data_IF_187927138040
#
_entry.id   IF_187927138040
#
_cell.length_a   1.000
_cell.length_b   1.000
_cell.length_c   1.000
_cell.angle_alpha   90.00
_cell.angle_beta   90.00
_cell.angle_gamma   90.00
#
_symmetry.space_group_name_H-M   'P 1'
#
loop_
_entity.id
_entity.type
_entity.pdbx_description
1 polymer ?
#
# COMPACT_ATOMS: atom_id res chain seq x y z
N UNK A 1 -4.07 1.12 -1.78
CA UNK A 1 -4.26 0.58 -0.88
C UNK A 1 -4.90 -0.92 -1.10
N UNK A 2 -4.74 -2.36 -0.25
CA UNK A 2 -5.05 -3.49 -0.30
C UNK A 2 -5.91 -3.33 0.58
N UNK A 3 -6.85 -5.15 0.25
CA UNK A 3 -8.03 -5.19 1.56
C UNK A 3 -6.93 -6.30 2.28
N UNK A 4 -7.47 -6.21 3.56
CA UNK A 4 -8.36 -5.88 4.57
C UNK A 4 -8.07 -4.12 4.84
N UNK A 5 -6.85 -3.88 4.82
CA UNK A 5 -6.44 -2.07 5.12
C UNK A 5 -7.53 -1.16 4.62
N UNK A 6 -7.77 -1.17 3.47
CA UNK A 6 -9.09 -0.27 3.14
C UNK A 6 -10.20 -0.25 3.48
N UNK A 7 -10.24 -1.39 3.72
CA UNK A 7 -11.90 -2.14 4.93
C UNK A 7 -11.66 -1.25 6.03
N UNK A 8 -10.99 -1.50 6.70
CA UNK A 8 -10.73 -0.89 8.35
C UNK A 8 -10.63 0.07 8.02
N UNK A 9 -10.13 0.78 7.28
CA UNK A 9 -9.15 2.41 7.05
C UNK A 9 -10.99 3.33 6.69
N UNK A 10 -11.51 2.53 6.10
CA UNK A 10 -13.31 3.20 6.04
C UNK A 10 -14.11 2.96 6.89
N UNK A 11 -13.85 1.99 8.06
CA UNK A 11 -14.99 1.75 9.23
C UNK A 11 -14.50 2.43 10.33
N UNK A 12 -12.70 2.97 10.20
CA UNK A 12 -12.24 3.82 11.09
C UNK A 12 -12.97 5.41 10.65
N UNK A 13 -12.81 6.11 9.43
CA UNK A 13 -13.31 7.35 9.07
C UNK A 13 -15.06 7.13 9.10
N UNK A 14 -15.88 6.33 9.30
CA UNK A 14 -17.11 6.72 9.27
C UNK A 14 -17.38 6.43 11.10
N UNK A 15 -16.17 5.78 11.93
CA UNK A 15 -17.01 6.05 13.11
C UNK A 15 -16.20 7.20 13.79
N UNK A 16 -15.40 8.20 13.18
CA UNK A 16 -15.00 9.37 13.64
C UNK A 16 -15.83 10.29 13.06
N UNK A 17 -16.86 10.06 12.34
CA UNK A 17 -17.76 11.06 11.66
C UNK A 17 -18.91 10.82 13.10
N UNK A 18 -18.96 9.60 13.14
CA UNK A 18 -20.25 9.02 14.12
C UNK A 18 -21.36 8.44 12.96
N UNK A 19 -20.90 8.26 12.11
CA UNK A 19 -22.31 7.33 11.37
C UNK A 19 -22.23 6.17 11.20
N UNK A 20 -23.71 5.32 11.16
CA UNK A 20 -23.89 3.95 11.20
C UNK A 20 -23.45 3.53 9.71
N UNK A 21 -23.43 1.91 9.44
CA UNK A 21 -23.26 1.54 8.02
C UNK A 21 -24.58 2.33 6.60
N UNK A 22 -25.78 2.15 7.59
CA UNK A 22 -26.63 2.72 6.56
C UNK A 22 -27.03 4.25 6.41
N UNK A 23 -26.49 4.71 7.19
CA UNK A 23 -26.09 6.33 7.07
C UNK A 23 -25.11 6.42 6.05
N UNK A 24 -24.06 6.02 6.08
CA UNK A 24 -23.45 5.68 5.21
C UNK A 24 -23.46 5.44 3.80
N UNK A 25 -24.85 4.21 3.40
CA UNK A 25 -25.11 3.82 2.53
C UNK A 25 -26.23 4.82 1.82
N UNK A 26 -26.70 5.81 2.35
CA UNK A 26 -27.22 6.86 1.86
C UNK A 26 -26.55 7.63 1.53
N UNK A 27 -25.65 8.25 1.81
CA UNK A 27 -24.38 8.80 1.43
C UNK A 27 -24.06 8.72 0.14
N UNK A 28 -23.34 7.42 -0.25
CA UNK A 28 -22.81 6.58 -1.19
C UNK A 28 -23.54 6.41 -2.21
N UNK A 29 -24.76 5.76 -1.84
CA UNK A 29 -25.74 5.90 -2.51
C UNK A 29 -25.18 4.00 -2.98
N UNK A 30 -24.66 3.38 -2.09
CA UNK A 30 -24.24 1.58 -2.33
C UNK A 30 -24.79 1.04 -1.41
N UNK A 31 -25.51 -0.13 -2.19
CA UNK A 31 -26.00 -1.53 -0.78
C UNK A 31 -25.27 -1.41 0.38
N UNK A 32 -25.90 -1.54 1.56
CA UNK A 32 -25.35 -2.22 2.85
C UNK A 32 -24.46 -3.19 2.84
N UNK A 33 -24.93 -4.19 2.04
CA UNK A 33 -23.85 -5.49 2.06
C UNK A 33 -23.40 -5.51 1.04
N UNK A 34 -22.97 -4.61 0.60
CA UNK A 34 -21.13 -3.86 -0.06
C UNK A 34 -20.31 -3.08 0.70
N UNK A 35 -20.88 -2.32 1.24
CA UNK A 35 -20.46 -1.68 2.27
C UNK A 35 -19.71 -2.61 3.65
N UNK A 36 -20.13 -3.69 4.17
CA UNK A 36 -20.43 -4.67 4.90
C UNK A 36 -19.17 -5.34 4.20
N UNK A 37 -18.94 -5.76 3.46
CA UNK A 37 -17.91 -6.93 2.70
C UNK A 37 -16.50 -6.18 2.50
N UNK A 38 -16.58 -4.62 2.17
CA UNK A 38 -15.28 -3.28 1.62
C UNK A 38 -15.07 -3.68 3.36
N UNK A 39 -15.94 -3.48 4.05
CA UNK A 39 -15.03 -3.09 5.54
C UNK A 39 -14.99 -4.78 6.43
N UNK A 40 -15.07 -5.60 6.00
CA UNK A 40 -14.51 -6.93 6.14
C UNK A 40 -13.42 -7.57 5.59
N UNK A 41 -13.24 -6.67 4.67
CA UNK A 41 -12.18 -7.03 3.77
C UNK A 41 -12.35 -8.28 2.44
N UNK A 42 -13.77 -8.59 2.19
CA UNK A 42 -14.47 -9.85 1.48
C UNK A 42 -14.02 -9.42 0.26
N UNK A 43 -14.39 -8.22 -0.13
CA UNK A 43 -14.43 -7.33 -1.70
C UNK A 43 -13.48 -6.18 -1.77
N UNK A 44 -12.83 -6.27 -2.76
CA UNK A 44 -11.94 -5.58 -2.97
C UNK A 44 -12.75 -4.60 -4.15
N UNK A 45 -13.42 -3.27 -3.47
CA UNK A 45 -14.35 -2.50 -4.40
C UNK A 45 -13.66 -1.76 -5.79
N UNK A 46 -14.17 -0.92 -7.10
CA UNK A 46 -13.69 -0.54 -7.91
C UNK A 46 -13.28 0.85 -7.16
N UNK A 47 -12.78 1.13 -8.33
CA UNK A 47 -11.93 3.05 -7.68
C UNK A 47 -12.95 4.06 -8.08
N UNK A 48 -14.19 3.84 -8.48
CA UNK A 48 -15.26 4.60 -9.13
C UNK A 48 -16.07 4.97 -7.62
N UNK A 49 -15.98 3.05 -6.73
CA UNK A 49 -16.84 3.18 -5.67
C UNK A 49 -15.92 3.60 -4.25
N UNK A 50 -14.87 3.39 -4.33
CA UNK A 50 -13.98 4.21 -3.51
C UNK A 50 -13.90 5.59 -3.33
N UNK A 51 -14.15 6.24 -4.51
CA UNK A 51 -14.08 7.69 -4.68
C UNK A 51 -15.48 8.13 -3.89
N UNK A 52 -16.59 7.49 -3.99
CA UNK A 52 -17.51 8.09 -3.55
C UNK A 52 -17.69 7.68 -2.46
N UNK A 53 -17.33 6.71 -1.71
CA UNK A 53 -17.19 6.46 -0.45
C UNK A 53 -16.11 7.11 0.51
N UNK A 54 -15.48 7.76 0.31
CA UNK A 54 -14.47 8.82 0.46
C UNK A 54 -14.88 10.23 0.35
N UNK A 55 -15.79 10.48 -0.81
CA UNK A 55 -16.13 11.96 -0.51
C UNK A 55 -17.69 11.78 0.40
N UNK A 56 -18.03 10.64 0.50
CA UNK A 56 -19.29 10.98 1.71
C UNK A 56 -18.79 11.08 2.75
N UNK A 57 -17.58 10.53 2.77
CA UNK A 57 -16.79 10.99 4.36
C UNK A 57 -15.94 11.79 3.97
N UNK A 58 -16.15 13.33 3.78
CA UNK A 58 -15.06 14.30 3.38
C UNK A 58 -13.45 14.09 3.03
N UNK A 59 -13.18 13.32 2.22
CA UNK A 59 -12.11 12.91 2.15
C UNK A 59 -11.82 13.22 0.18
N UNK A 60 -11.08 13.80 -0.15
CA UNK A 60 -10.36 13.05 -1.23
C UNK A 60 -9.48 12.20 -1.43
N UNK A 61 -9.41 11.45 -2.94
CA UNK A 61 -8.79 9.96 -2.80
C UNK A 61 -7.07 10.70 -2.73
N UNK A 62 -7.22 11.62 -3.33
CA UNK A 62 -5.67 12.22 -2.99
C UNK A 62 -4.82 12.38 -1.76
N UNK A 63 -5.50 12.52 -0.80
CA UNK A 63 -5.20 12.99 0.82
C UNK A 63 -4.82 11.43 1.55
N UNK A 64 -5.48 10.65 0.50
CA UNK A 64 -5.43 8.70 1.04
C UNK A 64 -4.19 8.35 0.66
N UNK A 65 -4.05 8.43 -0.70
CA UNK A 65 -2.42 8.12 -1.30
C UNK A 65 -1.55 8.48 -1.33
N UNK A 66 -1.76 10.39 -0.48
CA UNK A 66 -0.50 10.91 -0.12
C UNK A 66 -0.12 10.18 1.00
N UNK A 67 -1.10 9.90 2.08
CA UNK A 67 -0.24 9.07 3.43
C UNK A 67 -0.04 7.62 2.84
N UNK A 68 -0.06 7.02 2.14
CA UNK A 68 0.98 5.80 2.19
C UNK A 68 2.28 5.69 1.62
N UNK A 69 2.40 7.20 1.14
CA UNK A 69 4.04 7.65 0.51
C UNK A 69 4.69 8.24 1.72
N UNK A 70 4.33 8.69 2.88
CA UNK A 70 5.29 8.86 3.96
C UNK A 70 5.89 7.49 5.07
N UNK A 71 7.05 7.55 4.22
CA UNK A 71 8.32 6.81 4.27
C UNK A 71 8.68 5.54 4.85
N UNK A 72 9.53 4.87 4.11
CA UNK A 72 10.22 3.75 4.55
C UNK A 72 10.25 3.25 5.79
N UNK A 73 9.90 2.28 5.67
CA UNK A 73 10.83 1.75 7.37
C UNK A 73 12.01 1.68 7.39
N UNK A 74 12.56 2.76 8.08
CA UNK A 74 13.95 2.91 7.82
C UNK A 74 14.34 1.84 9.37
N UNK A 75 15.04 1.04 8.45
CA UNK A 75 15.66 -0.25 9.33
C UNK A 75 16.38 0.09 10.23
N UNK A 76 16.64 -0.62 11.43
CA UNK A 76 16.63 -0.03 12.29
C UNK A 76 18.39 0.18 12.26
N UNK A 77 18.79 1.40 12.45
CA UNK A 77 20.40 1.61 12.40
C UNK A 77 21.31 0.32 13.23
N UNK A 78 21.81 -0.68 12.54
CA UNK A 78 22.71 -1.21 13.38
C UNK A 78 23.37 -0.49 13.52
N UNK A 79 24.20 -0.40 14.55
CA UNK A 79 25.24 0.32 14.71
C UNK A 79 26.27 -0.08 14.55
N UNK A 80 27.14 -0.49 13.69
CA UNK A 80 28.45 -1.31 13.02
C UNK A 80 29.63 -0.63 13.68
N UNK A 81 29.94 -0.74 14.64
CA UNK A 81 31.00 -0.98 14.93
C UNK A 81 32.33 -1.10 14.36
N UNK A 82 32.68 0.06 14.14
CA UNK A 82 34.42 -0.09 13.16
C UNK A 82 35.06 -0.53 13.98
N UNK A 83 35.16 -0.85 14.61
CA UNK A 83 36.55 -1.62 15.34
C UNK A 83 36.52 -3.46 15.46
N UNK A 84 35.24 -3.76 14.77
CA UNK A 84 35.38 -5.43 14.38
C UNK A 84 35.97 -5.80 13.19
N UNK A 85 36.45 -5.06 12.22
CA UNK A 85 37.05 -5.31 10.87
C UNK A 85 38.45 -5.14 10.83
N UNK A 86 38.95 -6.19 12.01
CA UNK A 86 40.73 -6.44 12.01
C UNK A 86 40.81 -7.31 10.84
N UNK A 87 40.57 -7.12 9.81
CA UNK A 87 41.19 -7.61 8.61
C UNK A 87 41.41 -7.16 7.37
N UNK A 88 42.83 -6.53 6.82
CA UNK A 88 43.26 -5.47 6.08
C UNK A 88 42.53 -5.39 4.46
N UNK A 89 42.52 -4.02 4.51
CA UNK A 89 42.17 -3.08 3.11
C UNK A 89 42.64 -3.58 1.90
N UNK A 90 43.16 -4.77 1.76
CA UNK A 90 43.94 -5.32 0.50
C UNK A 90 43.66 -6.62 -0.35
N UNK A 91 42.10 -7.00 -0.65
CA UNK A 91 41.45 -7.59 -1.26
C UNK A 91 40.44 -7.28 -2.12
N UNK A 92 40.15 -5.95 -1.73
CA UNK A 92 38.32 -5.70 -2.55
C UNK A 92 38.30 -4.81 -3.93
N UNK A 93 39.45 -5.36 -4.57
CA UNK A 93 39.01 -4.04 -6.11
C UNK A 93 39.21 -5.70 -7.18
N UNK A 94 39.31 -6.63 -7.44
CA UNK A 94 39.18 -7.65 -8.31
C UNK A 94 37.68 -8.30 -8.68
N UNK A 95 36.32 -8.10 -8.14
CA UNK A 95 35.35 -8.87 -8.39
C UNK A 95 34.36 -7.68 -8.63
N UNK A 96 34.62 -6.46 -9.63
CA UNK A 96 33.72 -5.68 -10.32
C UNK A 96 33.48 -6.40 -11.43
N UNK A 97 33.29 -6.98 -11.79
CA UNK A 97 32.19 -7.48 -13.34
C UNK A 97 31.50 -8.78 -12.73
N UNK A 98 30.41 -9.26 -12.67
CA UNK A 98 29.93 -10.59 -12.83
C UNK A 98 28.13 -10.27 -12.37
N UNK A 99 27.48 -10.13 -13.06
CA UNK A 99 25.78 -10.84 -13.53
C UNK A 99 24.97 -9.78 -12.63
N UNK A 100 24.41 -8.38 -13.61
CA UNK A 100 22.88 -8.29 -13.85
C UNK A 100 22.93 -8.28 -15.17
N UNK A 101 21.92 -9.02 -15.35
CA UNK A 101 21.21 -9.01 -16.47
C UNK A 101 20.59 -10.18 -17.13
N UNK A 102 19.52 -10.90 -16.58
CA UNK A 102 18.00 -11.93 -17.42
C UNK A 102 17.14 -11.66 -16.36
N UNK A 103 15.78 -11.36 -16.82
CA UNK A 103 15.09 -11.54 -17.86
C UNK A 103 13.99 -10.11 -18.17
N UNK A 104 14.03 -9.53 -18.82
CA UNK A 104 12.59 -9.04 -19.46
C UNK A 104 12.25 -9.90 -20.20
N UNK A 105 11.15 -10.51 -20.37
CA UNK A 105 10.56 -10.98 -21.50
C UNK A 105 10.23 -10.15 -22.65
N UNK A 106 10.64 -10.59 -24.03
CA UNK A 106 9.72 -9.99 -24.91
C UNK A 106 9.55 -11.13 -25.55
N UNK A 107 8.00 -11.40 -26.00
CA UNK A 107 6.61 -12.06 -26.79
C UNK A 107 7.27 -11.02 -28.01
N UNK A 108 8.24 -12.76 -28.92
CA UNK A 108 7.51 -12.86 -30.49
C UNK A 108 8.04 -14.09 -31.15
N UNK A 109 7.01 -14.80 -31.65
CA UNK A 109 6.90 -15.77 -32.52
C UNK A 109 7.19 -16.00 -33.65
N UNK A 110 7.53 -16.72 -34.38
CA UNK A 110 8.11 -17.12 -35.76
C UNK A 110 9.15 -16.71 -36.10
N UNK A 111 9.67 -17.32 -37.27
CA UNK A 111 9.36 -18.48 -38.08
C UNK A 111 10.26 -19.66 -38.08
#
# INVERSE_FOLDING_TARGET
>A
MNQPELGNYIAQLRKEKGLTQEELVELCNINVRTIQRIENGDVTPRSYTVKNIFEALGKSIDEVFKKSEKQPDVLPAINYNKSLLGWGNDCWYHLFNIRYFKCVGKYKRSF
#
